data_IF_592167441208
#
_entry.id   IF_592167441208
#
_cell.length_a   1.000
_cell.length_b   1.000
_cell.length_c   1.000
_cell.angle_alpha   90.00
_cell.angle_beta   90.00
_cell.angle_gamma   90.00
#
_symmetry.space_group_name_H-M   'P 1'
#
loop_
_entity.id
_entity.type
_entity.pdbx_description
1 polymer ?
#
# COMPACT_ATOMS: atom_id res chain seq x y z
N UNK A 1 -7.69 1.74 23.07
CA UNK A 1 -8.28 0.24 22.40
C UNK A 1 -9.00 -0.04 21.77
N UNK A 2 -10.32 0.25 21.38
CA UNK A 2 -11.27 0.10 20.64
C UNK A 2 -10.59 0.47 19.27
N UNK A 3 -9.58 1.44 18.82
CA UNK A 3 -9.67 1.57 17.27
C UNK A 3 -8.21 0.88 17.16
N UNK A 4 -7.26 0.16 18.14
CA UNK A 4 -6.28 -0.51 17.75
C UNK A 4 -6.56 -1.68 17.23
N UNK A 5 -7.41 -2.70 17.75
CA UNK A 5 -7.97 -3.96 17.22
C UNK A 5 -8.94 -3.90 15.91
N UNK A 6 -9.35 -2.71 16.01
CA UNK A 6 -9.43 -1.93 14.40
C UNK A 6 -8.91 -2.36 13.05
N UNK A 7 -7.73 -1.58 13.44
CA UNK A 7 -6.54 -1.55 12.98
C UNK A 7 -5.70 -3.03 12.14
N UNK A 8 -5.71 -3.93 13.23
CA UNK A 8 -5.28 -4.90 13.23
C UNK A 8 -6.03 -5.79 12.74
N UNK A 9 -7.24 -5.73 12.67
CA UNK A 9 -8.18 -6.35 11.87
C UNK A 9 -8.09 -6.19 10.12
N UNK A 10 -8.11 -4.95 9.97
CA UNK A 10 -8.14 -4.14 8.72
C UNK A 10 -6.99 -4.82 8.26
N UNK A 11 -5.85 -4.98 8.70
CA UNK A 11 -4.34 -5.17 8.20
C UNK A 11 -4.48 -7.06 7.73
N UNK A 12 -4.96 -7.95 9.19
CA UNK A 12 -5.51 -9.21 8.99
C UNK A 12 -5.58 -9.59 7.77
N UNK A 13 -6.96 -8.60 7.38
CA UNK A 13 -8.02 -8.96 6.24
C UNK A 13 -7.13 -9.03 4.96
N UNK A 14 -6.00 -8.20 4.83
CA UNK A 14 -5.31 -7.83 3.52
C UNK A 14 -4.02 -8.50 3.61
N UNK A 15 -3.81 -9.71 4.24
CA UNK A 15 -2.46 -10.28 4.49
C UNK A 15 -2.82 -11.87 3.69
N UNK A 16 -2.49 -12.68 3.07
CA UNK A 16 -2.42 -13.70 1.94
C UNK A 16 -3.43 -14.18 1.58
N UNK A 17 -4.31 -13.13 0.86
CA UNK A 17 -5.88 -13.14 0.38
C UNK A 17 -7.11 -13.50 1.54
N UNK A 18 -6.91 -12.97 2.69
CA UNK A 18 -7.30 -13.92 3.91
C UNK A 18 -9.05 -13.13 3.82
N UNK A 19 -8.94 -12.40 3.43
CA UNK A 19 -10.65 -11.64 2.69
C UNK A 19 -10.85 -11.74 1.76
N UNK A 20 -12.03 -11.77 1.21
CA UNK A 20 -12.68 -12.16 -0.29
C UNK A 20 -12.39 -10.88 -1.05
N UNK A 21 -11.85 -10.76 -2.05
CA UNK A 21 -11.75 -9.31 -3.15
C UNK A 21 -12.16 -8.26 -2.91
N UNK A 22 -13.67 -8.03 -2.81
CA UNK A 22 -14.23 -7.12 -2.36
C UNK A 22 -14.09 -6.71 -1.04
N UNK A 23 -14.12 -7.49 -0.22
CA UNK A 23 -13.94 -6.80 1.11
C UNK A 23 -12.25 -6.44 1.53
N UNK A 24 -11.47 -6.66 0.92
CA UNK A 24 -10.25 -6.14 1.12
C UNK A 24 -9.96 -4.88 0.15
N UNK A 25 -11.28 -4.42 -0.87
CA UNK A 25 -11.25 -3.12 -1.48
C UNK A 25 -11.90 -2.28 -0.67
N UNK A 26 -12.99 -2.76 0.38
CA UNK A 26 -13.39 -1.99 1.68
C UNK A 26 -12.71 -1.77 2.53
N UNK A 27 -11.87 -2.45 2.85
CA UNK A 27 -10.66 -2.41 3.93
C UNK A 27 -9.85 -1.68 3.28
N UNK A 28 -9.23 -1.63 2.05
CA UNK A 28 -7.90 -0.51 2.14
C UNK A 28 -9.00 0.98 1.66
N UNK A 29 -9.65 0.88 1.90
CA UNK A 29 -10.50 2.50 1.59
C UNK A 29 -10.71 2.87 2.80
N UNK A 30 -11.30 1.78 3.93
CA UNK A 30 -11.35 2.10 5.14
C UNK A 30 -9.69 2.31 6.05
N UNK A 31 -8.76 1.93 5.36
CA UNK A 31 -7.72 2.28 5.95
C UNK A 31 -7.23 3.93 5.64
N UNK A 32 -7.24 3.88 4.39
CA UNK A 32 -7.18 5.49 3.44
C UNK A 32 -8.00 6.67 4.41
N UNK A 33 -9.13 6.19 4.66
CA UNK A 33 -9.26 7.65 5.49
C UNK A 33 -9.42 7.50 6.48
N UNK A 34 -8.77 6.23 7.50
CA UNK A 34 -8.21 6.36 9.35
C UNK A 34 -7.31 7.61 8.65
N UNK A 35 -6.37 6.85 7.81
CA UNK A 35 -5.01 7.69 7.65
C UNK A 35 -5.33 9.18 7.40
N UNK A 36 -6.27 9.94 6.75
CA UNK A 36 -6.41 10.79 6.33
C UNK A 36 -6.91 11.80 7.26
N UNK A 37 -7.45 10.98 7.98
CA UNK A 37 -8.17 11.74 9.81
C UNK A 37 -7.11 11.60 10.72
N UNK A 38 -6.05 11.11 10.81
CA UNK A 38 -5.17 10.75 11.63
C UNK A 38 -5.15 9.79 12.88
N UNK A 39 -6.26 8.94 12.53
CA UNK A 39 -5.92 8.05 13.70
C UNK A 39 -5.42 6.89 13.71
N UNK A 40 -4.18 6.40 12.88
CA UNK A 40 -3.03 6.05 13.70
C UNK A 40 -2.58 5.91 15.08
N UNK A 41 -2.77 5.16 15.55
CA UNK A 41 -1.76 4.62 16.75
C UNK A 41 -0.69 4.71 16.93
N UNK A 42 -0.36 4.78 18.68
CA UNK A 42 1.21 4.99 19.00
C UNK A 42 2.42 4.20 18.58
N UNK A 43 2.28 3.11 17.93
CA UNK A 43 3.22 2.12 16.60
C UNK A 43 3.12 2.53 15.29
N UNK A 44 2.12 3.92 14.70
CA UNK A 44 2.14 3.99 13.66
C UNK A 44 3.29 3.33 12.30
N UNK A 45 4.69 3.47 12.92
CA UNK A 45 5.89 2.94 11.84
C UNK A 45 5.45 1.86 11.65
N UNK A 46 5.32 0.52 12.90
CA UNK A 46 4.85 -0.89 12.33
C UNK A 46 3.81 -0.94 11.72
N UNK A 47 2.90 -0.68 11.77
CA UNK A 47 1.23 -0.57 11.10
C UNK A 47 1.74 -0.10 9.79
N UNK A 48 2.18 0.74 9.77
CA UNK A 48 3.01 1.36 8.15
C UNK A 48 3.82 0.21 7.26
N UNK A 49 4.83 -0.26 8.05
CA UNK A 49 5.63 -1.07 7.35
C UNK A 49 4.93 -2.28 6.98
N UNK A 50 3.90 -2.61 7.88
CA UNK A 50 2.96 -4.00 7.70
C UNK A 50 2.03 -3.88 6.78
N UNK A 51 1.58 -2.94 6.25
CA UNK A 51 0.71 -1.93 5.26
C UNK A 51 1.08 -2.35 4.07
N UNK A 52 2.42 -1.68 3.94
CA UNK A 52 3.14 -1.53 3.01
C UNK A 52 3.62 -3.58 2.46
N UNK A 53 3.90 -4.59 3.20
CA UNK A 53 4.11 -5.34 2.92
C UNK A 53 2.82 -6.13 2.39
N UNK A 54 1.66 -6.08 3.06
CA UNK A 54 0.58 -6.89 2.93
C UNK A 54 -0.16 -6.29 1.27
N UNK A 55 0.06 -4.60 0.94
CA UNK A 55 -0.32 -4.02 -0.10
C UNK A 55 0.78 -4.79 -1.29
N UNK A 56 1.73 -4.95 -1.23
CA UNK A 56 2.74 -5.62 -1.86
C UNK A 56 2.16 -7.10 -2.48
N UNK A 57 1.64 -7.36 -1.88
CA UNK A 57 0.57 -8.91 -2.22
C UNK A 57 -0.95 -8.76 -2.89
N UNK A 58 -1.76 -7.16 -2.33
CA UNK A 58 -2.65 -6.84 -3.46
C UNK A 58 -2.38 -6.47 -4.63
N UNK A 59 -1.44 -5.54 -4.65
CA UNK A 59 -1.14 -5.04 -5.97
C UNK A 59 -0.64 -6.12 -7.01
N UNK A 60 -0.40 -7.63 -6.73
CA UNK A 60 -0.06 -8.42 -7.51
C UNK A 60 -1.19 -9.51 -7.49
N UNK A 61 -2.27 -9.12 -7.25
CA UNK A 61 -3.82 -10.13 -7.36
C UNK A 61 -3.53 -9.94 -9.04
N UNK A 62 -4.51 -10.37 -9.76
CA UNK A 62 -4.96 -10.99 -10.93
C UNK A 62 -6.67 -9.71 -11.51
N UNK A 63 -7.09 -9.40 -10.30
CA UNK A 63 -7.90 -8.27 -10.68
C UNK A 63 -7.47 -6.72 -10.82
N UNK A 64 -7.66 -6.52 -11.66
CA UNK A 64 -7.30 -4.97 -11.73
C UNK A 64 -8.00 -4.07 -10.67
N UNK A 65 -9.33 -4.38 -10.43
CA UNK A 65 -9.80 -3.35 -9.54
C UNK A 65 -8.91 -3.76 -8.10
N UNK A 66 -8.38 -4.88 -7.69
CA UNK A 66 -7.85 -4.48 -6.44
C UNK A 66 -6.41 -4.27 -6.80
N UNK A 67 -5.77 -4.18 -8.07
CA UNK A 67 -4.18 -3.37 -7.81
C UNK A 67 -4.18 -2.01 -8.36
N UNK A 68 -5.92 -1.18 -8.79
CA UNK A 68 -6.12 -0.09 -8.91
C UNK A 68 -5.85 0.49 -7.31
N UNK A 69 -7.06 0.04 -6.24
CA UNK A 69 -7.28 0.42 -4.82
C UNK A 69 -5.92 0.35 -4.65
N UNK A 70 -5.25 -0.96 -4.83
CA UNK A 70 -4.16 -0.60 -3.75
C UNK A 70 -2.93 0.29 -4.36
N UNK A 71 -3.23 0.97 -5.55
CA UNK A 71 -2.24 1.90 -6.06
C UNK A 71 -2.62 2.90 -5.22
N UNK A 72 -3.76 3.39 -5.38
CA UNK A 72 -4.57 4.02 -4.82
C UNK A 72 -4.50 4.90 -3.62
N UNK A 73 -4.48 3.47 -2.76
CA UNK A 73 -4.22 3.69 -0.91
C UNK A 73 -2.43 3.95 -0.97
N UNK A 74 -1.23 3.23 -1.69
CA UNK A 74 0.27 3.94 -1.64
C UNK A 74 0.08 4.99 -1.99
N UNK A 75 -0.45 5.73 -3.34
CA UNK A 75 -0.35 7.03 -3.28
C UNK A 75 -0.70 8.14 -2.52
N UNK A 76 -1.97 7.87 -1.94
CA UNK A 76 -2.12 8.12 -0.66
C UNK A 76 -1.67 8.08 0.76
N UNK A 77 -0.95 7.28 1.13
CA UNK A 77 0.29 6.84 2.35
C UNK A 77 1.49 8.11 2.08
N UNK A 78 1.76 8.30 0.74
CA UNK A 78 2.93 8.83 0.32
C UNK A 78 3.44 10.23 1.23
N UNK A 79 2.31 10.82 1.64
CA UNK A 79 2.69 12.21 1.82
C UNK A 79 2.88 12.23 3.53
N UNK A 80 2.78 11.18 4.31
CA UNK A 80 2.23 10.44 5.53
C UNK A 80 3.43 9.84 5.76
N UNK A 81 4.14 9.06 4.93
CA UNK A 81 5.19 8.71 5.34
C UNK A 81 6.67 8.69 4.92
N UNK A 82 6.97 9.77 4.21
CA UNK A 82 8.43 10.37 4.29
C UNK A 82 9.34 9.60 4.16
N UNK A 83 10.17 10.01 5.39
CA UNK A 83 11.42 9.04 4.64
C UNK A 83 11.18 7.19 6.33
N UNK A 84 10.00 7.60 6.15
CA UNK A 84 9.49 6.18 7.06
C UNK A 84 9.14 5.18 5.63
N UNK A 85 8.84 5.54 4.62
CA UNK A 85 8.35 5.29 3.67
C UNK A 85 9.56 4.11 3.18
N UNK A 86 10.76 4.28 3.41
CA UNK A 86 11.99 3.64 2.50
C UNK A 86 12.22 2.38 2.95
N UNK A 87 11.51 1.93 4.46
CA UNK A 87 11.28 0.55 4.99
C UNK A 87 10.59 -0.47 4.29
N UNK A 88 9.04 0.38 3.52
CA UNK A 88 7.84 -0.28 3.34
C UNK A 88 8.01 -0.17 1.71
N UNK A 89 8.70 0.65 1.09
CA UNK A 89 9.43 0.99 -0.74
C UNK A 89 10.19 -0.55 -0.86
N UNK A 90 10.85 -1.27 0.18
CA UNK A 90 11.62 -2.34 -0.29
C UNK A 90 10.68 -3.47 -1.20
N UNK A 91 9.65 -3.14 -0.23
CA UNK A 91 8.11 -4.30 -1.03
C UNK A 91 7.87 -4.00 -1.79
N UNK A 92 7.36 -2.74 -1.96
CA UNK A 92 6.51 -2.22 -2.84
C UNK A 92 7.28 -2.13 -4.27
N UNK A 93 8.22 -1.29 -4.42
CA UNK A 93 8.69 -1.10 -6.02
C UNK A 93 9.19 -2.84 -6.24
N UNK A 94 9.65 -3.75 -6.04
CA UNK A 94 9.74 -5.18 -6.82
C UNK A 94 8.37 -5.51 -7.38
N UNK A 95 7.32 -5.37 -6.55
CA UNK A 95 6.20 -5.66 -7.04
C UNK A 95 5.38 -4.98 -7.93
N UNK A 96 5.40 -3.50 -7.88
CA UNK A 96 5.01 -2.42 -9.10
C UNK A 96 6.17 -2.49 -10.24
N UNK A 97 7.25 -2.70 -10.27
CA UNK A 97 8.06 -2.72 -11.56
C UNK A 97 7.95 -4.15 -12.31
N UNK A 98 7.49 -5.12 -11.34
CA UNK A 98 6.76 -6.78 -12.20
C UNK A 98 5.56 -6.05 -12.98
N UNK A 99 4.73 -5.00 -12.49
CA UNK A 99 3.25 -4.87 -12.83
C UNK A 99 3.39 -3.79 -14.38
N UNK A 100 4.60 -3.25 -14.14
CA UNK A 100 5.24 -2.02 -15.20
C UNK A 100 4.78 -2.63 -16.80
N UNK A 101 5.25 -3.97 -16.54
CA UNK A 101 5.45 -4.15 -18.67
C UNK A 101 4.35 -5.75 -18.37
N UNK A 102 3.39 -5.20 -17.85
CA UNK A 102 1.75 -6.59 -18.08
C UNK A 102 1.15 -6.03 -19.21
N UNK A 103 0.54 -6.90 -19.54
CA UNK A 103 -0.30 -6.86 -21.52
C UNK A 103 -1.83 -5.87 -21.22
N UNK A 104 -2.04 -6.17 -19.58
CA UNK A 104 -3.57 -5.39 -19.00
C UNK A 104 -2.90 -4.26 -18.69
N UNK A 105 -3.77 -3.28 -19.48
CA UNK A 105 -2.84 -1.79 -19.72
C UNK A 105 -3.35 -1.27 -18.43
N UNK A 106 -4.91 -1.56 -17.65
CA UNK A 106 -5.00 -0.83 -15.97
C UNK A 106 -4.06 -0.82 -15.33
N UNK A 107 -3.32 -2.42 -15.17
CA UNK A 107 -2.86 -2.50 -14.36
C UNK A 107 -1.23 -1.89 -14.31
N UNK A 108 -0.97 -2.06 -15.71
CA UNK A 108 0.61 -1.22 -15.96
C UNK A 108 0.13 0.09 -15.73
N UNK A 109 -0.65 0.92 -16.26
CA UNK A 109 -0.40 1.89 -16.37
C UNK A 109 -0.63 2.68 -14.85
N UNK A 110 -1.69 1.79 -13.94
CA UNK A 110 -1.63 2.26 -12.33
C UNK A 110 -0.64 1.96 -11.75
N UNK A 111 0.79 0.73 -12.04
CA UNK A 111 1.57 0.75 -11.37
C UNK A 111 2.81 1.37 -11.68
N UNK A 112 3.04 1.97 -13.12
CA UNK A 112 3.62 2.77 -13.45
C UNK A 112 3.08 4.26 -12.64
N UNK A 113 2.35 4.69 -12.71
CA UNK A 113 1.92 6.17 -11.98
C UNK A 113 2.39 6.03 -10.61
N UNK A 114 1.69 5.08 -9.91
CA UNK A 114 2.61 4.51 -8.60
C UNK A 114 4.28 4.66 -8.44
N UNK A 115 4.56 3.65 -9.01
CA UNK A 115 6.07 4.43 -8.68
C UNK A 115 6.64 5.61 -9.00
N UNK A 116 6.02 6.31 -10.33
CA UNK A 116 6.63 7.58 -10.24
C UNK A 116 6.49 8.54 -9.39
N UNK A 117 5.29 8.57 -8.31
CA UNK A 117 4.88 9.06 -7.36
C UNK A 117 5.64 8.43 -6.25
N UNK A 118 6.13 7.29 -5.72
CA UNK A 118 6.80 6.96 -5.21
C UNK A 118 8.42 7.44 -5.08
N UNK A 119 8.88 7.37 -6.57
CA UNK A 119 10.13 7.76 -6.82
C UNK A 119 10.35 9.66 -6.78
N UNK A 120 9.45 9.73 -6.40
CA UNK A 120 9.15 11.39 -6.28
C UNK A 120 9.07 11.87 -5.05
N UNK A 121 8.54 10.65 -4.12
CA UNK A 121 8.29 10.75 -2.83
C UNK A 121 10.00 10.61 -2.07
N UNK A 122 10.38 9.82 -2.53
CA UNK A 122 12.14 9.31 -1.76
C UNK A 122 12.45 10.06 -2.43
N UNK A 123 13.60 10.56 -1.38
CA UNK A 123 14.97 10.96 -1.54
C UNK A 123 16.01 9.52 -2.36
N UNK A 124 17.29 10.62 -3.24
CA UNK A 124 18.12 9.49 -3.89
C UNK A 124 18.64 8.50 -2.65
N UNK A 125 18.90 9.27 -1.25
CA UNK A 125 20.12 8.97 -0.26
C UNK A 125 19.16 7.98 0.43
N UNK A 126 18.13 7.84 0.78
CA UNK A 126 17.19 6.98 1.42
C UNK A 126 17.13 5.35 0.32
N UNK A 127 16.94 5.64 -0.59
CA UNK A 127 17.21 3.95 -1.35
C UNK A 127 18.95 3.33 -1.20
N UNK A 128 19.90 3.71 -0.85
CA UNK A 128 21.08 3.13 -1.17
C UNK A 128 21.53 2.73 0.51
N UNK A 129 20.95 2.61 1.26
CA UNK A 129 21.47 2.28 2.60
C UNK A 129 20.49 0.94 3.24
#
# INVERSE_FOLDING_TARGET
PQSANEQLLLLEGLKDHGAVWDERVNMMKTIGEMLEKGMLQADETKFLEKLCEYLAVQVSDARSQIVRESCTLINRLLPFLGDKLANGAKFLLPALLKLTYVSIKVISESATQTLKAITAALTPSSLLL
#
